data_IF_820355146751
#
_entry.id   IF_820355146751
#
_cell.length_a   1.000
_cell.length_b   1.000
_cell.length_c   1.000
_cell.angle_alpha   90.00
_cell.angle_beta   90.00
_cell.angle_gamma   90.00
#
_symmetry.space_group_name_H-M   'P 1'
#
loop_
_entity.id
_entity.type
_entity.pdbx_description
1 polymer ?
#
# COMPACT_ATOMS: atom_id res chain seq x y z
N UNK A 1 26.79 -16.96 -38.79
CA UNK A 1 26.01 -17.10 -37.59
C UNK A 1 25.85 -15.99 -36.23
N UNK A 2 26.84 -16.14 -36.06
CA UNK A 2 27.52 -14.99 -34.86
C UNK A 2 26.97 -13.55 -35.03
N UNK A 3 27.77 -12.91 -36.34
CA UNK A 3 26.26 -11.58 -36.64
C UNK A 3 24.87 -11.41 -35.98
N UNK A 4 24.03 -12.55 -36.43
CA UNK A 4 22.40 -12.02 -36.00
C UNK A 4 22.60 -12.46 -34.88
N UNK A 5 22.98 -13.82 -34.14
CA UNK A 5 23.19 -13.77 -32.69
C UNK A 5 23.28 -11.99 -31.66
N UNK A 6 24.62 -11.71 -32.22
CA UNK A 6 25.12 -10.61 -31.57
C UNK A 6 23.94 -9.46 -31.84
N UNK A 7 23.10 -8.83 -32.59
CA UNK A 7 22.06 -8.13 -33.38
C UNK A 7 20.67 -8.32 -32.35
N UNK A 8 20.56 -9.71 -32.65
CA UNK A 8 19.14 -10.19 -31.54
C UNK A 8 19.60 -9.86 -29.77
N UNK A 9 20.58 -10.12 -29.05
CA UNK A 9 21.12 -9.61 -27.91
C UNK A 9 21.38 -8.26 -27.64
N UNK A 10 21.85 -7.51 -28.58
CA UNK A 10 21.94 -5.97 -28.53
C UNK A 10 20.45 -5.65 -28.83
N UNK A 11 19.57 -5.96 -29.50
CA UNK A 11 18.09 -5.61 -29.37
C UNK A 11 17.46 -6.03 -28.42
N UNK A 12 17.59 -6.76 -27.62
CA UNK A 12 16.75 -7.61 -26.86
C UNK A 12 17.18 -6.41 -25.12
N UNK A 13 18.49 -6.46 -24.94
CA UNK A 13 19.20 -5.63 -24.10
C UNK A 13 18.83 -3.97 -24.44
N UNK A 14 18.35 -3.24 -25.25
CA UNK A 14 17.77 -2.27 -25.48
C UNK A 14 16.52 -2.13 -25.12
N UNK A 15 15.79 -3.13 -26.14
CA UNK A 15 14.46 -3.31 -25.32
C UNK A 15 14.28 -3.51 -23.82
N UNK A 16 14.71 -4.31 -23.13
CA UNK A 16 15.02 -4.50 -22.00
C UNK A 16 15.38 -3.41 -20.64
N UNK A 17 16.28 -2.47 -21.71
CA UNK A 17 16.86 -1.16 -20.94
C UNK A 17 15.60 -0.47 -21.15
N UNK A 18 15.10 0.14 -21.95
CA UNK A 18 13.68 1.09 -22.79
C UNK A 18 12.93 0.79 -21.55
N UNK A 19 12.33 -0.61 -21.21
CA UNK A 19 11.39 -1.30 -20.53
C UNK A 19 11.73 -0.70 -19.04
N UNK A 20 12.87 -0.68 -18.53
CA UNK A 20 13.60 -0.84 -17.11
C UNK A 20 13.59 0.99 -17.05
N UNK A 21 14.00 1.96 -18.19
CA UNK A 21 13.58 3.09 -17.32
C UNK A 21 12.35 3.37 -17.39
N UNK A 22 11.80 3.03 -18.74
CA UNK A 22 10.21 3.59 -18.43
C UNK A 22 9.22 2.73 -17.14
N UNK A 23 9.82 2.02 -16.23
CA UNK A 23 8.69 1.60 -15.05
C UNK A 23 9.77 1.53 -13.99
N UNK A 24 10.65 2.47 -14.31
CA UNK A 24 11.29 2.69 -12.27
C UNK A 24 10.83 4.27 -12.52
N UNK A 25 11.55 4.57 -11.28
CA UNK A 25 11.64 6.17 -10.96
C UNK A 25 12.41 6.60 -11.45
N UNK A 26 13.53 6.30 -11.92
CA UNK A 26 14.36 7.12 -12.57
C UNK A 26 14.60 8.21 -13.08
N UNK A 27 13.23 8.15 -14.16
CA UNK A 27 12.76 9.10 -14.80
C UNK A 27 11.68 10.33 -14.26
N UNK A 28 11.00 9.93 -13.32
CA UNK A 28 10.01 10.68 -12.64
C UNK A 28 10.53 11.67 -11.56
N UNK A 29 9.88 12.85 -12.01
CA UNK A 29 9.98 13.99 -11.19
C UNK A 29 9.76 13.84 -9.92
N UNK A 30 10.78 14.86 -9.15
CA UNK A 30 10.42 14.46 -7.61
C UNK A 30 9.51 15.37 -6.92
N UNK A 31 8.04 14.87 -6.80
CA UNK A 31 7.41 15.47 -6.09
C UNK A 31 7.89 16.71 -4.71
N UNK A 32 7.91 17.65 -5.21
CA UNK A 32 8.23 18.58 -3.82
C UNK A 32 7.16 18.78 -3.23
N UNK A 33 7.77 18.86 -1.62
CA UNK A 33 6.57 18.39 -0.22
C UNK A 33 7.15 18.21 0.93
N UNK A 34 6.66 18.10 1.44
CA UNK A 34 6.87 17.04 2.69
C UNK A 34 6.44 15.70 2.91
N UNK A 35 6.79 15.11 3.16
CA UNK A 35 5.94 12.86 3.44
C UNK A 35 4.85 13.38 4.29
N UNK A 36 3.60 13.03 3.96
CA UNK A 36 2.48 13.23 4.43
C UNK A 36 2.46 12.29 4.70
N UNK A 37 1.42 11.65 6.32
CA UNK A 37 1.31 10.20 6.92
C UNK A 37 -0.13 10.05 7.09
N UNK A 38 -0.70 9.12 6.21
CA UNK A 38 -1.71 8.32 6.01
C UNK A 38 -2.04 7.26 7.30
N UNK A 39 -2.56 7.73 8.48
CA UNK A 39 -3.42 6.29 9.10
C UNK A 39 -4.79 5.77 8.20
N UNK A 40 -3.82 4.68 7.51
CA UNK A 40 -5.24 4.05 6.72
C UNK A 40 -6.01 2.87 7.91
N UNK A 41 -7.50 3.58 7.63
CA UNK A 41 -8.37 3.26 8.41
C UNK A 41 -8.62 3.54 10.22
N UNK A 42 -7.16 4.52 10.23
CA UNK A 42 -7.06 4.67 11.77
C UNK A 42 -6.01 4.11 12.28
N UNK A 43 -5.98 3.61 13.16
CA UNK A 43 -5.17 2.15 14.05
C UNK A 43 -6.00 0.64 14.21
N UNK A 44 -5.54 0.45 13.42
CA UNK A 44 -6.19 -1.19 13.21
C UNK A 44 -5.28 -2.07 14.52
N UNK A 45 -6.31 -3.50 15.01
CA UNK A 45 -5.69 -4.57 15.40
C UNK A 45 -4.10 -5.13 14.89
N UNK A 46 -3.07 -5.51 15.12
CA UNK A 46 -2.18 -5.91 14.80
C UNK A 46 -2.45 -8.10 14.47
N UNK A 47 -2.26 -8.27 13.94
CA UNK A 47 -1.70 -9.73 12.93
C UNK A 47 -0.82 -10.49 12.59
N UNK A 48 0.07 -11.63 12.65
CA UNK A 48 0.86 -12.41 12.16
C UNK A 48 0.84 -12.17 10.79
N UNK A 49 1.89 -11.45 9.64
CA UNK A 49 2.21 -11.03 8.66
C UNK A 49 3.17 -12.11 7.79
N UNK A 50 3.62 -13.12 8.74
CA UNK A 50 4.38 -14.26 7.69
C UNK A 50 3.57 -14.98 7.07
N UNK A 51 4.36 -14.65 5.88
CA UNK A 51 3.46 -15.92 4.85
C UNK A 51 1.86 -15.65 4.36
N UNK A 52 1.38 -14.66 4.27
CA UNK A 52 0.04 -14.01 4.23
C UNK A 52 -0.35 -14.65 2.55
N UNK A 53 -1.24 -15.15 2.11
CA UNK A 53 -1.82 -15.17 0.81
C UNK A 53 -3.10 -14.85 0.66
N UNK A 54 -3.76 -14.82 -0.40
CA UNK A 54 -5.28 -13.90 -0.83
C UNK A 54 -5.88 -14.88 0.23
N UNK A 55 -5.88 -16.41 0.59
CA UNK A 55 -7.33 -16.82 1.07
C UNK A 55 -6.98 -17.09 2.88
N UNK A 56 -5.79 -16.44 3.04
CA UNK A 56 -5.30 -16.70 4.60
C UNK A 56 -6.41 -15.64 5.48
N UNK A 57 -6.84 -16.12 6.51
CA UNK A 57 -7.67 -15.90 7.24
C UNK A 57 -7.03 -14.96 8.31
N UNK A 58 -7.25 -13.92 8.03
CA UNK A 58 -6.22 -12.32 9.72
C UNK A 58 -6.79 -12.57 10.51
N UNK A 59 -8.10 -12.93 11.12
CA UNK A 59 -8.50 -13.13 12.04
C UNK A 59 -8.10 -14.22 12.70
N UNK A 60 -8.10 -14.88 12.70
CA UNK A 60 -7.24 -16.19 13.02
C UNK A 60 -6.01 -16.20 13.46
N UNK A 61 -5.13 -14.91 13.21
CA UNK A 61 -3.95 -14.66 13.40
C UNK A 61 -3.89 -13.71 14.19
N UNK A 62 -4.57 -13.22 15.14
CA UNK A 62 -4.59 -11.77 15.54
C UNK A 62 -3.86 -11.98 16.84
N UNK A 63 -2.49 -11.00 16.93
CA UNK A 63 -1.74 -10.86 17.50
C UNK A 63 -2.62 -10.17 19.35
N UNK A 64 -2.22 -10.50 20.57
CA UNK A 64 -2.36 -9.79 21.56
C UNK A 64 -3.12 -8.50 21.32
N UNK A 65 -3.64 -7.81 21.63
CA UNK A 65 -4.29 -6.55 21.50
C UNK A 65 -3.37 -5.44 22.41
N UNK A 66 -3.04 -4.39 22.07
CA UNK A 66 -2.05 -3.47 22.69
C UNK A 66 -2.91 -2.33 22.83
N UNK A 67 -3.79 -1.67 22.45
CA UNK A 67 -4.80 -1.13 22.53
C UNK A 67 -6.33 -1.05 22.15
N UNK A 68 -7.15 -0.91 22.22
CA UNK A 68 -8.69 -0.65 22.39
C UNK A 68 -8.83 -0.07 20.76
N UNK A 69 -8.01 0.49 19.97
CA UNK A 69 -8.79 0.81 18.82
C UNK A 69 -9.21 0.19 17.75
N UNK A 70 -10.06 0.62 17.31
CA UNK A 70 -10.67 -0.42 16.17
C UNK A 70 -10.72 0.28 15.11
N UNK A 71 -10.26 -0.51 13.76
CA UNK A 71 -10.33 0.33 12.51
C UNK A 71 -12.02 0.98 12.21
N UNK A 72 -11.90 1.80 11.62
CA UNK A 72 -13.07 2.77 10.64
C UNK A 72 -13.77 3.13 12.33
N UNK A 73 -13.22 3.44 13.25
CA UNK A 73 -14.04 4.28 14.44
C UNK A 73 -13.43 5.45 14.58
N UNK A 74 -14.30 6.19 15.32
CA UNK A 74 -13.96 7.99 15.57
C UNK A 74 -12.97 7.97 16.28
N UNK A 75 -12.95 6.88 17.43
CA UNK A 75 -11.80 6.97 18.84
C UNK A 75 -10.70 6.63 18.18
N UNK A 76 -10.26 5.68 17.31
CA UNK A 76 -9.36 5.16 16.42
C UNK A 76 -8.91 6.35 15.35
N UNK A 77 -9.90 7.07 14.45
CA UNK A 77 -9.10 7.97 13.48
C UNK A 77 -8.55 9.18 14.68
N UNK A 78 -8.84 9.69 15.81
CA UNK A 78 -8.80 10.86 16.98
C UNK A 78 -7.36 10.14 17.27
N UNK A 79 -7.03 8.77 17.57
CA UNK A 79 -5.66 8.73 17.83
C UNK A 79 -4.74 8.16 16.85
N UNK A 80 -5.18 8.15 15.85
CA UNK A 80 -4.32 8.31 14.72
C UNK A 80 -4.04 9.93 14.28
N UNK A 81 -4.48 10.86 14.23
CA UNK A 81 -3.96 11.92 14.63
C UNK A 81 -3.07 12.43 16.04
N UNK A 82 -3.58 12.08 17.51
CA UNK A 82 -2.69 12.08 17.79
C UNK A 82 -1.25 11.52 17.97
N UNK A 83 -1.57 10.13 16.52
CA UNK A 83 -0.19 10.01 16.61
C UNK A 83 0.97 10.77 15.70
N UNK A 84 0.16 11.46 15.19
CA UNK A 84 0.80 12.35 14.22
C UNK A 84 0.75 12.35 12.59
N UNK A 85 -0.97 11.78 12.52
CA UNK A 85 -1.01 11.22 10.78
C UNK A 85 -1.20 12.88 10.30
N UNK A 86 -1.19 13.26 9.47
CA UNK A 86 -1.44 14.48 8.32
C UNK A 86 -2.89 13.62 7.79
N UNK A 87 -3.53 12.82 7.73
CA UNK A 87 -4.60 12.16 6.68
C UNK A 87 -5.04 10.93 7.99
N UNK A 88 -6.44 10.68 7.67
CA UNK A 88 -7.06 9.42 7.76
C UNK A 88 -7.70 8.97 6.69
N UNK A 89 -8.12 7.38 6.44
CA UNK A 89 -8.48 7.08 5.24
C UNK A 89 -9.68 6.31 6.32
N UNK A 90 -10.47 6.06 5.52
CA UNK A 90 -11.88 5.65 5.82
C UNK A 90 -12.75 4.68 5.26
N UNK A 91 -13.22 3.70 5.03
CA UNK A 91 -13.94 2.83 4.19
C UNK A 91 -15.13 3.53 4.89
N UNK A 92 -16.56 4.16 3.21
CA UNK A 92 -17.67 4.49 3.28
C UNK A 92 -18.21 3.44 2.47
N UNK A 93 -19.08 2.68 3.19
CA UNK A 93 -20.29 1.42 2.72
C UNK A 93 -21.60 2.06 2.65
N UNK A 94 -22.55 1.91 1.38
CA UNK A 94 -23.87 2.27 1.38
C UNK A 94 -24.98 1.46 2.40
N UNK A 95 -25.34 1.83 3.37
CA UNK A 95 -26.89 1.10 3.79
C UNK A 95 -27.67 0.29 2.98
N UNK A 96 -28.55 -0.52 3.55
CA UNK A 96 -29.83 -1.18 2.78
C UNK A 96 -31.18 0.19 2.90
N UNK A 97 -30.54 0.98 3.96
CA UNK A 97 -31.70 2.25 3.75
C UNK A 97 -30.80 3.60 2.87
N UNK A 98 -29.78 3.16 2.25
CA UNK A 98 -29.31 4.26 1.50
C UNK A 98 -28.47 5.64 2.33
N UNK A 99 -28.55 4.84 3.62
CA UNK A 99 -27.43 6.22 4.30
C UNK A 99 -26.03 5.62 4.34
N UNK A 100 -24.71 6.37 4.31
CA UNK A 100 -23.71 5.64 4.38
C UNK A 100 -23.68 5.54 5.66
N UNK A 101 -22.43 4.53 5.66
CA UNK A 101 -22.21 3.91 7.23
C UNK A 101 -20.35 3.85 6.80
#
# INVERSE_FOLDING_TARGET
MGRKLFYCAAAIALAAAGIYLNNSSLLAEHRPGKPVLLAHRGIAQRFDETDLKNDTCTASRMLPPKHDYLENTIASMQAGFAAGADIVEIDVHPTAAGASA
#
